data_IF_369584191887
#
_entry.id   IF_369584191887
#
_cell.length_a   1.000
_cell.length_b   1.000
_cell.length_c   1.000
_cell.angle_alpha   90.00
_cell.angle_beta   90.00
_cell.angle_gamma   90.00
#
_symmetry.space_group_name_H-M   'P 1'
#
loop_
_entity.id
_entity.type
_entity.pdbx_description
1 polymer ?
#
# COMPACT_ATOMS: atom_id res chain seq x y z
N UNK A 1 7.18 -38.39 -38.51
CA UNK A 1 7.07 -38.18 -36.92
C UNK A 1 7.90 -36.93 -36.14
N UNK A 2 9.37 -36.63 -36.53
CA UNK A 2 10.29 -35.68 -35.76
C UNK A 2 9.76 -34.54 -36.05
N UNK A 3 8.85 -33.96 -36.83
CA UNK A 3 8.41 -32.49 -37.19
C UNK A 3 7.49 -32.59 -36.31
N UNK A 4 6.19 -33.61 -35.94
CA UNK A 4 5.26 -33.51 -35.47
C UNK A 4 5.71 -33.39 -33.54
N UNK A 5 6.51 -33.97 -33.22
CA UNK A 5 7.33 -33.90 -31.77
C UNK A 5 7.58 -32.53 -31.69
N UNK A 6 8.35 -31.89 -32.52
CA UNK A 6 8.67 -30.51 -32.70
C UNK A 6 7.80 -29.20 -32.57
N UNK A 7 6.46 -29.46 -33.27
CA UNK A 7 5.42 -28.44 -32.83
C UNK A 7 4.62 -29.49 -31.98
N UNK A 8 4.29 -30.39 -31.41
CA UNK A 8 4.15 -30.23 -30.03
C UNK A 8 4.84 -29.75 -28.88
N UNK A 9 6.23 -30.19 -28.86
CA UNK A 9 7.35 -29.51 -27.67
C UNK A 9 7.08 -27.98 -27.82
N UNK A 10 6.84 -27.62 -28.79
CA UNK A 10 6.91 -26.17 -29.46
C UNK A 10 5.52 -25.61 -28.57
N UNK A 11 4.24 -26.24 -28.95
CA UNK A 11 2.95 -25.97 -28.55
C UNK A 11 2.86 -25.94 -26.66
N UNK A 12 3.88 -26.99 -26.18
CA UNK A 12 3.39 -27.67 -24.59
C UNK A 12 4.63 -26.08 -24.06
N UNK A 13 5.51 -25.78 -24.67
CA UNK A 13 6.40 -24.38 -24.17
C UNK A 13 5.53 -23.20 -24.45
N UNK A 14 5.14 -22.83 -25.21
CA UNK A 14 3.87 -21.83 -25.65
C UNK A 14 2.88 -21.62 -24.07
N UNK A 15 1.92 -22.89 -24.49
CA UNK A 15 1.21 -23.27 -22.85
C UNK A 15 1.66 -22.92 -21.75
N UNK A 16 3.49 -23.26 -21.58
CA UNK A 16 4.00 -23.06 -20.24
C UNK A 16 4.29 -21.83 -19.96
N UNK A 17 4.79 -21.12 -20.94
CA UNK A 17 4.86 -19.47 -21.18
C UNK A 17 3.75 -18.73 -20.32
N UNK A 18 2.56 -18.85 -21.25
CA UNK A 18 1.44 -18.50 -20.90
C UNK A 18 1.31 -18.56 -19.65
N UNK A 19 1.23 -20.03 -19.13
CA UNK A 19 1.34 -20.76 -17.83
C UNK A 19 1.50 -19.62 -16.61
N UNK A 20 3.20 -18.87 -16.97
CA UNK A 20 3.50 -18.20 -15.68
C UNK A 20 3.51 -16.59 -15.60
N UNK A 21 3.04 -16.08 -16.85
CA UNK A 21 2.62 -14.90 -17.18
C UNK A 21 1.26 -14.17 -16.59
N UNK A 22 0.24 -15.41 -16.09
CA UNK A 22 -0.85 -15.01 -15.46
C UNK A 22 -1.15 -15.51 -13.87
N UNK A 23 0.17 -16.18 -13.40
CA UNK A 23 0.44 -15.62 -12.10
C UNK A 23 0.53 -15.22 -11.36
N UNK A 24 -0.66 -14.15 -10.51
CA UNK A 24 -0.25 -13.47 -9.50
C UNK A 24 0.89 -13.28 -9.07
N UNK A 25 2.38 -12.50 -9.22
CA UNK A 25 3.46 -12.99 -8.35
C UNK A 25 2.81 -11.82 -6.98
N UNK A 26 2.67 -12.78 -6.01
CA UNK A 26 2.22 -12.06 -4.72
C UNK A 26 3.53 -10.70 -4.26
N UNK A 27 3.33 -9.78 -4.90
CA UNK A 27 4.29 -8.80 -4.52
C UNK A 27 3.83 -8.75 -2.60
N UNK A 28 4.32 -8.78 -1.64
CA UNK A 28 4.38 -8.62 -0.10
C UNK A 28 4.09 -6.72 -0.36
N UNK A 29 2.84 -6.42 -0.76
CA UNK A 29 2.45 -4.40 -0.34
C UNK A 29 2.46 -4.28 0.78
N UNK A 30 3.41 -3.48 0.96
CA UNK A 30 4.27 -3.11 1.97
C UNK A 30 3.00 -1.43 2.47
N UNK A 31 2.99 -0.91 3.61
CA UNK A 31 1.91 -0.57 4.58
C UNK A 31 2.85 -0.03 4.99
N UNK A 32 2.37 1.51 5.82
CA UNK A 32 3.07 2.57 6.45
C UNK A 32 2.31 3.20 7.69
N UNK A 33 2.55 3.24 8.75
CA UNK A 33 1.63 2.86 10.13
C UNK A 33 2.49 4.06 10.76
N UNK A 34 1.76 4.75 11.37
CA UNK A 34 2.33 5.53 13.06
C UNK A 34 3.60 4.86 13.69
N UNK A 35 4.46 5.02 13.72
CA UNK A 35 5.15 4.78 15.11
C UNK A 35 4.88 4.85 16.62
N UNK A 36 4.06 3.81 17.40
CA UNK A 36 3.81 3.65 18.53
C UNK A 36 4.53 4.51 19.82
N UNK A 37 5.79 5.09 19.27
CA UNK A 37 6.44 5.85 20.13
C UNK A 37 6.19 6.88 19.84
N UNK A 38 5.65 7.35 18.79
CA UNK A 38 5.78 8.99 18.59
C UNK A 38 4.63 9.75 19.74
N UNK A 39 4.85 10.92 19.64
CA UNK A 39 3.94 11.79 20.97
C UNK A 39 2.85 12.47 19.95
N UNK A 40 1.62 12.81 20.89
CA UNK A 40 0.24 12.78 20.46
C UNK A 40 0.53 14.12 19.22
N UNK A 41 1.18 14.80 20.26
CA UNK A 41 1.76 16.62 18.78
C UNK A 41 2.35 15.64 17.69
N UNK A 42 2.74 15.04 17.22
CA UNK A 42 3.87 14.39 16.06
C UNK A 42 2.62 13.53 15.58
N UNK A 43 1.97 13.02 15.95
CA UNK A 43 0.16 12.12 15.43
C UNK A 43 -0.57 13.19 14.99
N UNK A 44 -0.76 14.35 15.78
CA UNK A 44 -1.86 15.19 15.28
C UNK A 44 -1.36 16.16 14.24
N UNK A 45 -0.05 16.00 14.20
CA UNK A 45 0.51 17.36 12.90
C UNK A 45 0.39 15.97 11.56
N UNK A 46 0.49 14.59 11.41
CA UNK A 46 0.63 13.61 10.26
C UNK A 46 -0.55 14.13 9.76
N UNK A 47 -1.67 13.87 11.17
CA UNK A 47 -2.99 14.15 10.23
C UNK A 47 -3.30 15.81 9.25
N UNK A 48 -3.05 16.94 10.32
CA UNK A 48 -3.58 18.09 9.98
C UNK A 48 -2.79 18.28 8.52
N UNK A 49 -1.46 17.68 8.61
CA UNK A 49 -0.71 18.25 7.32
C UNK A 49 -1.05 17.21 5.96
N UNK A 50 -2.20 15.97 6.13
CA UNK A 50 -2.54 15.21 5.27
C UNK A 50 -3.74 15.51 5.06
N UNK A 51 -4.14 16.09 6.10
CA UNK A 51 -6.00 16.41 5.71
C UNK A 51 -6.12 17.76 5.29
N UNK A 52 -5.54 18.79 5.71
CA UNK A 52 -5.61 20.17 5.49
C UNK A 52 -5.26 20.69 4.08
N UNK A 53 -3.52 20.01 3.87
CA UNK A 53 -3.52 20.41 2.72
C UNK A 53 -3.80 19.33 1.55
N UNK A 54 -4.76 18.46 1.44
CA UNK A 54 -5.58 18.02 1.00
C UNK A 54 -4.84 16.58 0.06
N UNK A 55 -3.72 16.10 0.72
CA UNK A 55 -2.56 15.22 0.17
C UNK A 55 -3.70 13.82 0.09
N UNK A 56 -4.55 13.72 1.21
CA UNK A 56 -5.24 12.33 1.32
C UNK A 56 -6.09 12.66 1.74
N UNK A 57 -7.53 11.48 1.63
CA UNK A 57 -8.70 12.09 1.44
C UNK A 57 -9.32 11.44 3.03
N UNK A 58 -9.52 12.38 3.89
CA UNK A 58 -9.75 11.94 5.18
C UNK A 58 -11.02 11.86 5.74
N UNK A 59 -11.69 11.88 4.79
CA UNK A 59 -13.31 11.45 4.94
C UNK A 59 -13.48 10.03 5.34
N UNK A 60 -12.90 9.04 5.53
CA UNK A 60 -13.21 7.96 6.13
C UNK A 60 -12.74 7.64 7.97
N UNK A 61 -11.97 8.54 8.27
CA UNK A 61 -11.35 9.06 9.96
C UNK A 61 -11.48 9.92 10.06
N UNK A 62 -13.21 10.41 9.51
CA UNK A 62 -14.27 11.34 10.06
C UNK A 62 -15.15 10.68 11.23
N UNK A 63 -15.96 11.46 11.95
CA UNK A 63 -16.77 10.50 12.77
C UNK A 63 -17.84 9.77 11.90
N UNK A 64 -18.26 8.74 11.49
CA UNK A 64 -19.04 7.96 10.43
C UNK A 64 -18.24 7.43 9.50
N UNK A 65 -17.33 7.77 9.26
CA UNK A 65 -16.29 7.31 8.45
C UNK A 65 -16.00 5.84 8.57
N UNK A 66 -15.56 5.10 7.23
CA UNK A 66 -15.34 3.61 7.55
C UNK A 66 -14.21 3.17 8.33
N UNK A 67 -13.34 4.30 8.71
CA UNK A 67 -12.32 4.03 8.85
C UNK A 67 -11.93 5.17 10.47
N UNK A 68 -12.99 5.46 11.08
CA UNK A 68 -12.81 6.35 12.15
C UNK A 68 -12.63 5.47 13.43
N UNK A 69 -13.16 3.89 13.45
CA UNK A 69 -12.93 3.05 14.40
C UNK A 69 -11.24 2.35 14.39
N UNK A 70 -10.61 2.23 15.56
CA UNK A 70 -10.75 2.82 16.48
C UNK A 70 -10.06 4.01 16.79
N UNK A 71 -11.62 5.08 17.66
CA UNK A 71 -10.82 6.49 17.36
C UNK A 71 -9.99 7.02 18.24
N UNK A 72 -8.80 6.60 17.97
CA UNK A 72 -7.24 6.82 18.21
C UNK A 72 -6.72 7.61 17.58
N UNK A 73 -5.50 8.25 17.72
CA UNK A 73 -5.06 9.61 17.30
C UNK A 73 -3.83 8.61 16.67
N UNK A 74 -3.24 7.64 16.90
CA UNK A 74 -2.28 6.70 16.41
C UNK A 74 -3.01 5.94 15.06
N UNK A 75 -4.44 5.35 14.96
CA UNK A 75 -4.65 4.94 13.99
C UNK A 75 -5.22 5.85 12.85
N UNK A 76 -5.51 7.08 13.07
CA UNK A 76 -6.10 7.81 12.20
C UNK A 76 -4.84 8.52 11.44
N UNK A 77 -4.00 8.99 12.16
CA UNK A 77 -2.41 9.31 11.65
C UNK A 77 -2.00 7.85 10.85
N UNK A 78 -2.31 6.85 11.11
CA UNK A 78 -2.03 5.61 10.43
C UNK A 78 -2.59 5.69 9.07
N UNK A 79 -3.66 5.33 9.10
CA UNK A 79 -4.81 5.87 7.91
C UNK A 79 -4.17 7.17 7.24
N UNK A 80 -4.23 8.09 7.22
CA UNK A 80 -3.18 9.48 6.65
C UNK A 80 -1.90 8.82 6.23
N UNK A 81 -1.13 8.37 7.08
CA UNK A 81 0.47 7.84 6.70
C UNK A 81 0.82 6.69 5.57
N UNK A 82 -0.32 5.97 5.74
CA UNK A 82 -0.34 4.96 4.67
C UNK A 82 -1.31 5.49 3.51
N UNK A 83 -1.92 6.20 3.47
CA UNK A 83 -2.93 6.60 2.25
C UNK A 83 -2.00 7.71 1.23
N UNK A 84 -0.86 8.35 2.50
CA UNK A 84 -0.02 9.17 1.44
C UNK A 84 1.20 8.44 1.18
N UNK A 85 1.81 7.22 1.85
CA UNK A 85 2.58 6.15 1.10
C UNK A 85 2.11 5.54 -0.24
N UNK A 86 1.23 5.27 0.15
CA UNK A 86 0.50 4.50 -1.29
C UNK A 86 0.45 5.58 -2.61
N UNK A 87 0.27 6.84 -2.21
CA UNK A 87 -0.24 7.82 -3.10
C UNK A 87 1.35 8.01 -4.11
N UNK A 88 2.70 8.03 -2.99
CA UNK A 88 4.24 8.17 -3.13
C UNK A 88 4.31 6.87 -3.98
N UNK A 89 3.87 6.55 -4.84
CA UNK A 89 4.58 4.29 -4.83
C UNK A 89 5.08 4.08 -3.97
N UNK A 90 4.77 3.67 -2.71
CA UNK A 90 5.66 3.18 -2.00
C UNK A 90 6.82 3.39 -1.53
N UNK A 91 7.47 4.49 -1.85
CA UNK A 91 8.45 5.17 -1.67
C UNK A 91 8.69 5.06 -0.33
N UNK A 92 10.10 4.61 0.22
CA UNK A 92 10.38 4.65 2.28
C UNK A 92 10.23 5.70 2.68
N UNK A 93 10.67 6.70 1.66
CA UNK A 93 10.83 8.31 2.19
C UNK A 93 9.92 9.24 2.72
N UNK A 94 8.28 8.44 1.79
CA UNK A 94 7.32 9.09 2.71
C UNK A 94 6.76 7.98 3.39
N UNK A 95 7.06 7.07 3.95
CA UNK A 95 6.50 6.87 5.31
C UNK A 95 7.85 7.33 6.32
N UNK A 96 8.47 8.10 6.25
CA UNK A 96 8.98 8.68 7.17
C UNK A 96 8.91 9.39 8.40
N UNK A 97 7.95 10.33 7.87
CA UNK A 97 7.66 11.15 8.08
C UNK A 97 8.32 12.05 9.93
N UNK A 98 9.70 12.39 9.41
CA UNK A 98 10.05 12.52 11.20
C UNK A 98 10.48 11.76 12.10
N UNK A 99 10.53 10.66 11.56
CA UNK A 99 10.73 8.66 12.26
C UNK A 99 9.43 8.66 13.32
N UNK A 100 7.72 8.93 12.79
CA UNK A 100 7.28 8.69 13.27
C UNK A 100 5.98 7.94 12.73
N UNK A 101 6.66 7.11 11.28
CA UNK A 101 6.31 6.41 10.66
C UNK A 101 7.10 4.78 10.48
#
# INVERSE_FOLDING_TARGET
>A
MTKVYSLLLVIFIILSVIAVHHLPVASSKQWCIANSTATDAELMLNIYLGCEHKFVNCKPIYPGGSCFDPDTLISHASFVMNAFFQLHNRTKEFCGYNNTG
#
